data_IF_715179096547
#
_entry.id   IF_715179096547
#
_cell.length_a   1.000
_cell.length_b   1.000
_cell.length_c   1.000
_cell.angle_alpha   90.00
_cell.angle_beta   90.00
_cell.angle_gamma   90.00
#
_symmetry.space_group_name_H-M   'P 1'
#
loop_
_entity.id
_entity.type
_entity.pdbx_description
1 polymer ?
#
# COMPACT_ATOMS: atom_id res chain seq x y z
N UNK A 1 4.25 -7.40 -21.26
CA UNK A 1 4.31 -7.73 -19.97
C UNK A 1 3.39 -6.83 -19.06
N UNK A 2 4.56 -5.68 -18.47
CA UNK A 2 4.07 -4.82 -18.04
C UNK A 2 3.15 -3.47 -18.46
N UNK A 3 3.14 -3.18 -20.02
CA UNK A 3 2.14 -2.21 -19.98
C UNK A 3 0.55 -3.09 -19.87
N UNK A 4 0.39 -4.22 -19.74
CA UNK A 4 -0.66 -5.12 -19.54
C UNK A 4 -0.87 -5.18 -18.40
N UNK A 5 -0.21 -4.46 -17.35
CA UNK A 5 -0.57 -4.50 -16.12
C UNK A 5 -1.36 -3.77 -16.26
N UNK A 6 -1.85 -2.70 -16.57
CA UNK A 6 -2.52 -1.24 -16.51
C UNK A 6 -3.97 -1.53 -16.25
N UNK A 7 -4.60 -2.71 -16.95
CA UNK A 7 -6.10 -3.22 -16.91
C UNK A 7 -5.77 -4.18 -15.40
N UNK A 8 -5.68 -4.73 -14.61
CA UNK A 8 -5.46 -5.07 -13.24
C UNK A 8 -5.25 -4.10 -12.79
N UNK A 9 -3.88 -3.97 -12.38
CA UNK A 9 -3.39 -2.96 -11.65
C UNK A 9 -3.31 -1.33 -12.04
N UNK A 10 -4.19 -0.68 -12.26
CA UNK A 10 -3.95 0.21 -12.74
C UNK A 10 -3.24 1.29 -12.26
N UNK A 11 -3.49 1.52 -10.74
CA UNK A 11 -2.90 2.51 -9.70
C UNK A 11 -1.92 1.88 -8.77
N UNK A 12 -1.43 1.03 -9.63
CA UNK A 12 0.17 0.38 -8.33
C UNK A 12 0.76 0.88 -8.21
N UNK A 13 1.52 1.15 -7.61
CA UNK A 13 3.37 2.10 -7.36
C UNK A 13 4.18 1.55 -8.76
N UNK A 14 4.30 0.23 -9.13
CA UNK A 14 5.23 -0.31 -9.66
C UNK A 14 4.79 -0.32 -11.26
N UNK A 15 3.92 0.15 -11.50
CA UNK A 15 3.40 1.05 -12.67
C UNK A 15 3.69 2.33 -13.08
N UNK A 16 4.84 2.72 -12.38
CA UNK A 16 4.95 4.47 -12.07
C UNK A 16 6.41 4.02 -12.70
N UNK A 17 7.29 5.23 -12.92
CA UNK A 17 8.35 5.15 -13.02
C UNK A 17 9.38 6.81 -11.83
N UNK A 18 10.14 5.81 -11.26
CA UNK A 18 10.63 7.15 -10.15
C UNK A 18 11.19 8.12 -11.29
N UNK A 19 11.59 9.28 -10.47
CA UNK A 19 12.26 10.35 -10.62
C UNK A 19 13.64 10.00 -11.49
N UNK A 20 14.07 9.15 -11.34
CA UNK A 20 15.64 8.37 -11.86
C UNK A 20 15.11 7.78 -13.33
N UNK A 21 14.12 8.13 -13.88
CA UNK A 21 13.44 7.35 -15.04
C UNK A 21 12.94 6.29 -15.11
N UNK A 22 13.39 5.24 -14.06
CA UNK A 22 13.55 3.69 -13.91
C UNK A 22 12.12 2.96 -13.65
N UNK A 23 11.63 2.05 -13.59
CA UNK A 23 10.27 1.38 -13.10
C UNK A 23 11.59 0.45 -12.13
N UNK A 24 10.90 -0.24 -11.11
CA UNK A 24 11.14 -1.04 -10.20
C UNK A 24 11.77 -2.41 -10.56
N UNK A 25 11.99 -3.02 -11.74
CA UNK A 25 11.72 -3.87 -12.25
C UNK A 25 13.25 -4.19 -12.67
N UNK A 26 14.59 -5.20 -12.63
CA UNK A 26 15.65 -5.23 -12.59
C UNK A 26 15.38 -5.95 -13.93
N UNK A 27 16.47 -5.82 -14.90
CA UNK A 27 17.34 -6.69 -15.59
C UNK A 27 17.32 -7.94 -15.38
N UNK A 28 17.13 -8.52 -16.31
CA UNK A 28 17.85 -10.01 -16.00
C UNK A 28 19.09 -10.12 -16.17
N UNK A 29 19.90 -9.36 -17.04
CA UNK A 29 20.87 -9.80 -17.23
C UNK A 29 21.95 -8.27 -15.85
N UNK A 30 20.92 -7.82 -15.05
CA UNK A 30 21.81 -7.57 -13.81
C UNK A 30 20.82 -8.23 -12.42
N UNK A 31 20.61 -9.10 -12.43
CA UNK A 31 20.23 -9.58 -11.79
C UNK A 31 21.74 -10.86 -11.22
N UNK A 32 21.42 -11.05 -9.61
CA UNK A 32 22.70 -12.38 -9.62
C UNK A 32 22.45 -13.88 -10.10
N UNK A 33 23.34 -14.16 -10.26
CA UNK A 33 22.93 -15.58 -10.50
C UNK A 33 22.60 -16.52 -9.74
N UNK A 34 22.54 -17.05 -8.52
CA UNK A 34 21.33 -17.12 -7.46
C UNK A 34 20.61 -17.15 -7.48
N UNK A 35 19.89 -15.52 -8.03
CA UNK A 35 18.36 -15.14 -7.54
C UNK A 35 17.73 -15.76 -9.40
N UNK A 36 18.72 -15.41 -10.29
CA UNK A 36 17.46 -15.96 -11.38
C UNK A 36 17.78 -17.93 -11.61
N UNK A 37 18.69 -18.74 -10.49
CA UNK A 37 18.69 -20.06 -10.15
C UNK A 37 17.03 -20.31 -9.42
N UNK A 38 16.73 -19.32 -8.48
CA UNK A 38 15.48 -19.78 -8.26
C UNK A 38 14.72 -18.95 -8.22
N UNK A 39 14.65 -18.39 -9.42
CA UNK A 39 13.27 -17.86 -10.40
C UNK A 39 13.12 -19.24 -11.17
N UNK A 40 11.52 -19.60 -11.34
CA UNK A 40 10.76 -20.49 -12.11
C UNK A 40 10.44 -20.00 -13.58
N UNK A 41 11.35 -20.78 -14.46
CA UNK A 41 11.38 -20.58 -15.86
C UNK A 41 10.26 -21.14 -16.62
N UNK A 42 9.59 -20.02 -17.37
CA UNK A 42 8.65 -20.84 -18.07
C UNK A 42 8.74 -20.52 -19.22
N UNK A 43 9.02 -21.97 -19.85
CA UNK A 43 8.59 -21.97 -21.76
C UNK A 43 8.00 -22.00 -22.05
N UNK A 44 6.40 -21.07 -21.52
CA UNK A 44 5.39 -21.02 -22.41
C UNK A 44 5.46 -19.99 -23.26
N UNK A 45 6.39 -19.25 -22.52
CA UNK A 45 6.56 -18.12 -23.35
C UNK A 45 6.96 -17.83 -25.10
N UNK A 46 6.39 -17.11 -26.12
CA UNK A 46 6.89 -17.42 -27.73
C UNK A 46 8.53 -16.46 -27.59
N UNK A 47 8.32 -15.26 -26.71
CA UNK A 47 9.85 -14.30 -27.10
C UNK A 47 10.45 -14.78 -25.72
N UNK A 48 11.90 -13.91 -25.84
CA UNK A 48 12.66 -13.98 -24.79
C UNK A 48 12.61 -12.95 -23.90
N UNK A 49 12.28 -11.64 -24.46
CA UNK A 49 11.66 -10.90 -23.85
C UNK A 49 10.70 -10.69 -22.95
N UNK A 50 9.90 -11.80 -23.46
CA UNK A 50 8.84 -12.06 -21.90
C UNK A 50 9.10 -13.00 -21.10
N UNK A 51 10.21 -13.54 -21.30
CA UNK A 51 10.57 -14.49 -20.53
C UNK A 51 11.32 -14.03 -19.54
N UNK A 52 12.16 -12.71 -20.18
CA UNK A 52 12.85 -11.84 -19.11
C UNK A 52 12.32 -11.10 -18.33
N UNK A 53 11.12 -10.38 -18.62
CA UNK A 53 9.90 -9.63 -18.28
C UNK A 53 9.43 -10.44 -16.93
N UNK A 54 9.24 -11.66 -17.41
CA UNK A 54 8.49 -12.64 -16.42
C UNK A 54 9.73 -12.83 -15.48
N UNK A 55 11.12 -13.30 -15.45
CA UNK A 55 12.21 -13.32 -14.38
C UNK A 55 12.08 -11.90 -13.52
N UNK A 56 12.24 -10.94 -14.01
CA UNK A 56 12.11 -9.69 -13.31
C UNK A 56 10.97 -9.54 -12.92
N UNK A 57 9.85 -9.99 -12.69
CA UNK A 57 8.54 -10.09 -11.91
C UNK A 57 8.28 -10.60 -11.01
N UNK A 58 8.96 -11.96 -11.19
CA UNK A 58 8.92 -13.24 -9.91
C UNK A 58 10.12 -12.73 -8.94
N UNK A 59 11.28 -12.10 -9.79
CA UNK A 59 12.16 -11.43 -8.37
C UNK A 59 11.76 -10.52 -7.61
N UNK A 60 11.40 -9.65 -7.94
CA UNK A 60 10.53 -8.38 -7.35
C UNK A 60 9.45 -9.01 -6.42
N UNK A 61 8.75 -9.61 -6.79
CA UNK A 61 7.73 -10.13 -5.77
C UNK A 61 8.10 -11.50 -4.95
N UNK A 62 8.96 -12.12 -5.59
CA UNK A 62 9.60 -12.90 -4.26
C UNK A 62 10.47 -12.50 -3.20
N UNK A 63 10.79 -11.64 -2.99
CA UNK A 63 11.38 -10.54 -2.46
C UNK A 63 12.81 -10.25 -2.50
N UNK A 64 13.47 -9.91 -4.06
CA UNK A 64 14.46 -9.49 -4.62
C UNK A 64 14.57 -8.11 -3.89
N UNK A 65 15.15 -7.80 -3.06
CA UNK A 65 15.31 -6.45 -2.49
C UNK A 65 16.75 -5.83 -3.23
N UNK A 66 17.53 -6.26 -3.74
CA UNK A 66 19.02 -6.07 -4.48
C UNK A 66 18.92 -4.75 -5.32
N UNK A 67 20.31 -4.13 -5.59
CA UNK A 67 20.60 -3.07 -6.35
C UNK A 67 20.80 -3.59 -7.79
N UNK A 68 20.27 -3.46 -8.72
CA UNK A 68 20.47 -3.73 -10.53
C UNK A 68 19.67 -2.46 -11.23
N UNK A 69 20.13 -2.83 -12.79
CA UNK A 69 19.71 -1.93 -13.25
C UNK A 69 18.56 -2.24 -13.83
N UNK A 70 17.75 -1.30 -13.38
CA UNK A 70 16.40 -1.14 -13.88
C UNK A 70 15.92 -1.02 -15.12
N UNK A 71 14.79 -1.36 -16.03
CA UNK A 71 14.48 -1.20 -17.15
C UNK A 71 13.73 0.87 -16.72
N UNK A 72 14.33 1.38 -17.87
CA UNK A 72 13.81 2.64 -18.17
C UNK A 72 12.38 2.56 -19.01
N UNK A 73 12.17 1.84 -19.79
CA UNK A 73 11.24 1.42 -21.08
C UNK A 73 10.68 -0.30 -20.63
N UNK A 74 9.53 -0.17 -20.93
CA UNK A 74 8.73 -1.58 -21.60
C UNK A 74 8.42 -1.41 -23.02
N UNK A 75 8.76 -2.17 -23.97
CA UNK A 75 8.70 -2.70 -25.07
C UNK A 75 7.72 -3.74 -25.16
N UNK A 76 6.84 -3.93 -26.18
CA UNK A 76 5.32 -4.48 -26.66
C UNK A 76 6.17 -6.15 -26.63
N UNK A 77 5.30 -6.78 -26.31
CA UNK A 77 5.72 -8.49 -26.37
C UNK A 77 4.46 -9.21 -26.89
N UNK A 78 4.72 -10.13 -27.89
CA UNK A 78 3.46 -11.01 -28.12
C UNK A 78 2.37 -10.89 -27.72
N UNK A 79 0.67 -10.78 -28.11
CA UNK A 79 -0.31 -10.77 -27.23
C UNK A 79 -0.26 -12.17 -26.75
N UNK A 80 -0.02 -13.29 -26.80
CA UNK A 80 -0.65 -14.54 -26.25
C UNK A 80 0.44 -14.54 -25.23
N UNK A 81 1.74 -14.17 -25.38
CA UNK A 81 2.89 -13.99 -23.65
C UNK A 81 1.69 -13.05 -22.97
N UNK A 82 1.28 -11.99 -23.31
CA UNK A 82 0.65 -10.92 -22.37
C UNK A 82 -0.31 -11.92 -21.45
N UNK A 83 -1.28 -12.95 -22.34
CA UNK A 83 -2.37 -13.58 -21.76
C UNK A 83 -2.02 -14.63 -20.82
N UNK A 84 -0.88 -15.55 -21.40
CA UNK A 84 0.10 -16.34 -20.38
C UNK A 84 0.40 -15.54 -19.07
N UNK A 85 1.15 -14.44 -19.05
CA UNK A 85 1.50 -14.05 -18.17
C UNK A 85 0.44 -13.46 -17.29
N UNK A 86 -1.21 -12.95 -17.96
CA UNK A 86 -2.47 -12.92 -17.15
C UNK A 86 -2.92 -13.75 -16.32
N UNK A 87 -2.89 -15.33 -16.76
CA UNK A 87 -3.37 -16.23 -16.49
C UNK A 87 -2.67 -17.00 -15.14
N UNK A 88 -1.03 -16.37 -15.23
CA UNK A 88 0.33 -17.30 -14.31
C UNK A 88 -0.20 -16.54 -13.48
N UNK A 89 -0.27 -15.06 -13.34
CA UNK A 89 -0.30 -14.63 -11.74
C UNK A 89 -1.61 -14.06 -11.30
N UNK A 90 -2.31 -13.64 -12.02
CA UNK A 90 -4.27 -12.89 -11.63
C UNK A 90 -4.90 -13.96 -11.64
N UNK A 91 -5.70 -14.14 -10.90
CA UNK A 91 -7.32 -14.84 -10.55
C UNK A 91 -7.58 -14.82 -12.24
N UNK A 92 -8.15 -16.11 -12.69
CA UNK A 92 -8.83 -16.29 -13.98
C UNK A 92 -9.42 -14.95 -14.44
N UNK A 93 -10.98 -14.40 -14.08
CA UNK A 93 -11.73 -14.04 -13.62
C UNK A 93 -11.13 -12.64 -14.51
N UNK A 94 -10.36 -12.18 -13.96
CA UNK A 94 -9.18 -11.19 -14.44
C UNK A 94 -8.91 -11.33 -15.79
N UNK A 95 -8.35 -12.35 -16.48
CA UNK A 95 -7.97 -12.58 -18.03
C UNK A 95 -9.43 -12.38 -18.72
N UNK A 96 -10.39 -12.96 -18.31
CA UNK A 96 -11.95 -12.28 -18.57
C UNK A 96 -11.98 -10.93 -18.97
N UNK A 97 -12.11 -10.11 -17.80
CA UNK A 97 -12.54 -9.01 -17.83
C UNK A 97 -11.31 -8.37 -18.75
N UNK A 98 -10.26 -9.03 -19.01
CA UNK A 98 -9.18 -7.88 -19.73
C UNK A 98 -9.48 -7.53 -21.23
N UNK A 99 -9.90 -9.26 -21.58
CA UNK A 99 -10.46 -9.75 -22.71
C UNK A 99 -11.69 -8.71 -23.40
N UNK A 100 -12.54 -8.77 -22.27
CA UNK A 100 -13.51 -8.09 -22.69
C UNK A 100 -13.97 -6.37 -22.23
N UNK A 101 -12.86 -5.83 -22.01
CA UNK A 101 -12.67 -4.74 -22.02
C UNK A 101 -11.58 -4.25 -23.04
N UNK A 102 -11.07 -4.94 -23.53
CA UNK A 102 -10.44 -4.80 -25.05
C UNK A 102 -11.19 -4.87 -26.18
N UNK A 103 -11.70 -5.63 -26.52
CA UNK A 103 -12.53 -6.12 -27.38
C UNK A 103 -13.68 -4.15 -27.56
N UNK A 104 -14.11 -4.00 -25.96
CA UNK A 104 -14.99 -2.79 -26.05
C UNK A 104 -14.40 -1.62 -25.87
N UNK A 105 -13.09 -1.55 -25.98
CA UNK A 105 -11.51 -0.45 -26.43
C UNK A 105 -11.16 -0.52 -27.84
N UNK A 106 -12.21 -1.52 -28.60
CA UNK A 106 -11.52 -1.52 -30.35
C UNK A 106 -10.58 -1.97 -30.13
N UNK A 107 -9.95 -3.16 -29.45
CA UNK A 107 -9.21 -3.95 -30.07
C UNK A 107 -9.51 -5.08 -30.80
N UNK A 108 -8.74 -6.06 -31.76
CA UNK A 108 -9.35 -6.39 -33.04
C UNK A 108 -9.79 -8.14 -32.63
N UNK A 109 -11.00 -8.11 -31.79
CA UNK A 109 -11.74 -9.33 -31.42
C UNK A 109 -11.19 -10.87 -31.92
N UNK A 110 -10.78 -10.69 -33.27
CA UNK A 110 -10.17 -12.25 -33.13
C UNK A 110 -8.43 -12.57 -32.98
N UNK A 111 -7.99 -11.06 -32.99
CA UNK A 111 -6.60 -11.59 -32.75
C UNK A 111 -6.37 -12.24 -30.66
N UNK A 112 -7.32 -10.80 -30.49
CA UNK A 112 -7.68 -11.00 -28.62
C UNK A 112 -8.56 -12.26 -28.75
N UNK A 113 -9.53 -12.52 -29.16
CA UNK A 113 -9.87 -13.66 -28.73
C UNK A 113 -8.97 -15.00 -28.98
N UNK A 114 -8.27 -15.05 -30.16
CA UNK A 114 -7.37 -15.86 -29.93
C UNK A 114 -6.36 -16.60 -29.12
N UNK A 115 -5.65 -15.17 -28.88
CA UNK A 115 -4.33 -15.27 -28.02
C UNK A 115 -4.99 -15.56 -26.61
N UNK A 116 -6.48 -15.15 -25.97
CA UNK A 116 -6.73 -15.42 -24.55
C UNK A 116 -7.61 -16.77 -25.16
N UNK A 117 -7.66 -17.85 -25.46
CA UNK A 117 -8.30 -18.65 -25.86
C UNK A 117 -6.96 -20.11 -26.30
N UNK A 118 -5.72 -19.54 -26.92
CA UNK A 118 -4.66 -19.84 -26.90
C UNK A 118 -3.51 -20.13 -25.42
N UNK A 119 -4.21 -19.22 -24.51
CA UNK A 119 -3.73 -19.52 -22.91
C UNK A 119 -4.33 -20.54 -22.38
N UNK A 120 -5.75 -20.57 -22.58
CA UNK A 120 -6.80 -21.43 -21.52
C UNK A 120 -5.69 -22.87 -20.83
N UNK A 121 -4.91 -23.07 -21.02
CA UNK A 121 -4.34 -24.45 -20.51
C UNK A 121 -3.55 -24.18 -19.78
N UNK A 122 -2.81 -22.32 -19.40
CA UNK A 122 -2.24 -22.03 -18.39
C UNK A 122 -2.67 -22.52 -17.06
N UNK A 123 -1.50 -22.69 -16.44
CA UNK A 123 -1.86 -22.93 -14.58
C UNK A 123 -1.19 -21.67 -14.16
N UNK A 124 -2.12 -21.70 -12.73
CA UNK A 124 -1.90 -20.78 -11.79
C UNK A 124 -0.38 -20.50 -11.68
N UNK A 125 0.88 -19.95 -11.24
CA UNK A 125 2.23 -20.49 -10.49
C UNK A 125 1.67 -20.17 -9.11
N UNK A 126 2.40 -21.01 -8.41
CA UNK A 126 2.49 -21.14 -6.68
C UNK A 126 4.09 -20.50 -6.74
N UNK A 127 4.69 -19.20 -7.28
CA UNK A 127 6.14 -18.61 -7.08
C UNK A 127 5.79 -18.05 -5.10
N UNK A 128 5.08 -17.75 -4.63
CA UNK A 128 4.98 -17.08 -3.75
C UNK A 128 4.84 -18.15 -2.70
N UNK A 129 5.19 -19.77 -2.38
CA UNK A 129 5.45 -20.51 -2.05
C UNK A 129 6.47 -20.57 -1.73
N UNK A 130 7.85 -19.96 -2.35
CA UNK A 130 9.31 -20.42 -2.46
C UNK A 130 9.96 -18.76 -2.75
N UNK A 131 9.42 -17.63 -1.46
CA UNK A 131 10.11 -16.69 -1.68
C UNK A 131 11.87 -16.36 -1.67
N UNK A 132 12.85 -15.58 -1.74
CA UNK A 132 14.16 -15.70 -2.27
C UNK A 132 14.37 -15.83 -0.13
N UNK A 133 14.96 -16.18 -0.01
CA UNK A 133 15.35 -16.32 1.76
C UNK A 133 16.51 -15.43 1.89
N UNK A 134 16.60 -14.90 3.09
CA UNK A 134 17.39 -13.77 3.54
C UNK A 134 18.37 -14.82 4.59
N UNK A 135 19.09 -15.65 4.48
CA UNK A 135 19.76 -16.55 5.37
C UNK A 135 20.51 -15.45 6.46
N UNK A 136 20.85 -14.54 5.87
CA UNK A 136 22.05 -13.62 6.89
C UNK A 136 21.35 -12.33 7.84
N UNK A 137 20.17 -12.75 7.99
CA UNK A 137 19.46 -11.76 8.47
C UNK A 137 19.83 -12.64 10.39
N UNK A 138 18.96 -13.37 10.31
CA UNK A 138 18.85 -13.52 12.37
C UNK A 138 20.22 -13.62 12.79
N UNK A 139 21.83 -14.16 12.13
CA UNK A 139 23.02 -13.47 12.38
C UNK A 139 23.44 -12.01 12.45
N UNK A 140 22.80 -11.17 11.79
CA UNK A 140 23.08 -10.20 11.78
C UNK A 140 23.47 -9.09 12.44
N UNK A 141 24.28 -8.63 13.31
CA UNK A 141 24.27 -7.48 14.20
C UNK A 141 24.37 -5.83 13.85
N UNK A 142 23.28 -5.54 13.75
CA UNK A 142 23.09 -3.83 13.47
C UNK A 142 23.95 -2.92 14.30
N UNK A 143 24.88 -2.22 13.34
CA UNK A 143 25.98 -1.00 13.61
C UNK A 143 24.63 0.10 14.31
N UNK A 144 23.38 0.09 13.53
CA UNK A 144 22.65 1.37 13.70
C UNK A 144 21.94 0.71 15.35
N UNK A 145 21.60 -0.20 15.24
CA UNK A 145 20.91 -0.53 16.60
C UNK A 145 22.24 -0.19 17.66
N UNK A 146 23.30 -0.76 17.61
CA UNK A 146 24.52 -0.22 18.80
C UNK A 146 24.60 1.29 18.68
N UNK A 147 24.85 1.53 17.70
CA UNK A 147 24.33 3.63 17.57
C UNK A 147 23.71 4.09 18.61
N UNK A 148 22.57 3.10 19.15
CA UNK A 148 20.89 4.03 19.42
C UNK A 148 20.57 5.21 19.64
N UNK A 149 20.45 5.51 17.73
CA UNK A 149 19.75 6.84 17.73
C UNK A 149 18.56 6.99 17.96
N UNK A 150 18.08 8.31 18.61
CA UNK A 150 17.05 8.65 19.12
C UNK A 150 15.80 8.88 17.56
N UNK A 151 14.53 7.61 18.53
CA UNK A 151 13.90 7.57 17.46
C UNK A 151 12.48 8.11 17.89
N UNK A 152 11.88 8.98 17.09
CA UNK A 152 10.32 9.72 17.43
C UNK A 152 9.52 8.66 17.09
N UNK A 153 8.62 8.37 18.20
CA UNK A 153 7.21 7.90 17.67
C UNK A 153 6.13 8.53 17.81
N UNK A 154 5.43 8.82 16.65
CA UNK A 154 4.09 9.34 16.51
C UNK A 154 2.89 8.62 16.69
N UNK A 155 1.97 9.49 17.62
CA UNK A 155 0.64 8.75 17.97
C UNK A 155 -0.15 9.36 17.81
N UNK A 156 -0.81 9.77 17.04
CA UNK A 156 -2.24 10.32 16.91
C UNK A 156 -3.43 9.94 17.58
N UNK A 157 -3.86 10.24 18.36
CA UNK A 157 -5.54 9.61 19.10
C UNK A 157 -6.26 10.64 18.77
N UNK A 158 -7.40 9.58 19.53
CA UNK A 158 -8.88 9.96 19.54
C UNK A 158 -10.15 9.55 19.84
N UNK A 159 -10.00 9.65 20.59
CA UNK A 159 -11.53 8.87 21.93
C UNK A 159 -11.24 7.44 22.09
N UNK A 160 -9.86 7.36 22.26
CA UNK A 160 -9.29 5.41 22.23
C UNK A 160 -8.68 5.65 23.38
N UNK A 161 -8.76 6.06 24.57
CA UNK A 161 -7.66 6.12 25.67
C UNK A 161 -7.45 4.97 26.19
N UNK A 162 -8.61 3.56 26.25
CA UNK A 162 -8.38 2.36 26.43
C UNK A 162 -6.99 2.09 25.86
N UNK A 163 -7.38 1.75 24.53
CA UNK A 163 -6.55 1.23 23.61
C UNK A 163 -4.82 1.94 23.54
N UNK A 164 -5.41 3.13 23.89
CA UNK A 164 -4.11 4.11 23.89
C UNK A 164 -3.31 3.54 25.29
N UNK A 165 -3.88 3.27 26.20
CA UNK A 165 -3.19 2.68 27.33
C UNK A 165 -2.00 1.59 27.52
N UNK A 166 -3.06 0.60 26.40
CA UNK A 166 -2.57 -0.55 25.74
C UNK A 166 -1.28 -0.42 25.38
N UNK A 167 -0.96 0.47 24.11
CA UNK A 167 -0.17 0.95 23.47
C UNK A 167 0.99 1.16 24.50
N UNK A 168 1.11 2.72 25.32
CA UNK A 168 1.93 2.99 25.84
C UNK A 168 2.73 1.53 27.04
N UNK A 169 1.95 0.83 27.11
CA UNK A 169 2.36 0.21 28.42
C UNK A 169 3.39 -0.65 27.23
N UNK A 170 2.88 -1.15 26.41
CA UNK A 170 3.52 -1.84 25.06
C UNK A 170 4.98 -0.81 24.81
N UNK A 171 5.34 -0.18 24.60
CA UNK A 171 6.25 0.70 24.67
C UNK A 171 7.35 1.05 25.54
N UNK A 172 6.72 1.06 27.09
CA UNK A 172 7.54 0.51 28.10
C UNK A 172 8.15 -0.17 28.24
N UNK A 173 7.89 -1.66 27.65
CA UNK A 173 8.37 -2.83 27.60
C UNK A 173 9.20 -3.22 26.26
N UNK A 174 9.17 -2.07 25.49
CA UNK A 174 10.81 -2.16 24.52
C UNK A 174 11.88 -2.79 24.56
N UNK A 175 12.74 -3.38 24.70
CA UNK A 175 14.01 -3.30 24.76
C UNK A 175 15.38 -2.11 24.23
N UNK A 176 14.42 -1.72 23.06
CA UNK A 176 15.36 -0.47 22.47
C UNK A 176 14.71 0.68 23.13
N UNK A 177 15.37 1.63 24.01
CA UNK A 177 15.33 2.59 25.17
C UNK A 177 15.41 4.21 24.61
N UNK A 178 16.35 4.41 23.84
CA UNK A 178 16.73 5.75 23.09
C UNK A 178 15.75 6.52 22.28
N UNK A 179 14.28 6.50 22.59
CA UNK A 179 13.17 6.90 21.58
C UNK A 179 12.24 7.70 23.11
N UNK A 180 11.75 9.02 21.97
CA UNK A 180 10.65 9.52 22.15
C UNK A 180 9.16 9.34 21.78
N UNK A 181 8.09 9.89 22.98
CA UNK A 181 6.94 9.67 22.50
C UNK A 181 6.01 10.82 22.11
N UNK A 182 5.44 11.01 20.88
CA UNK A 182 4.58 11.75 20.79
C UNK A 182 3.54 11.77 20.42
N UNK A 183 2.50 12.41 21.55
CA UNK A 183 0.72 12.07 21.38
C UNK A 183 0.51 13.14 20.89
N UNK A 184 -0.54 12.77 19.71
CA UNK A 184 -1.29 13.85 19.63
C UNK A 184 -2.95 13.81 19.46
N UNK A 185 -3.56 13.95 20.78
CA UNK A 185 -4.52 13.92 21.19
C UNK A 185 -5.95 15.01 20.38
N UNK A 186 -6.55 14.57 19.86
CA UNK A 186 -7.82 14.97 19.13
C UNK A 186 -8.87 14.64 20.71
N UNK A 187 -9.15 14.23 21.52
CA UNK A 187 -10.30 13.79 21.96
C UNK A 187 -11.05 15.10 22.77
N UNK A 188 -12.20 14.74 22.84
CA UNK A 188 -12.75 15.96 23.85
C UNK A 188 -13.97 15.44 24.50
N UNK A 189 -13.54 15.19 26.05
CA UNK A 189 -13.30 15.97 26.60
C UNK A 189 -11.27 15.85 26.24
N UNK A 190 -10.47 16.38 26.65
CA UNK A 190 -8.97 16.37 26.58
C UNK A 190 -8.90 15.44 28.51
N UNK A 191 -7.95 14.52 27.78
CA UNK A 191 -7.43 14.11 29.79
C UNK A 191 -6.40 14.19 29.97
N UNK A 192 -5.71 15.33 30.01
CA UNK A 192 -3.76 15.51 30.06
C UNK A 192 -3.49 14.27 31.32
N UNK A 193 -4.41 14.53 32.14
CA UNK A 193 -4.30 13.42 33.57
C UNK A 193 -3.95 11.88 33.15
N UNK A 194 -4.59 11.39 31.83
CA UNK A 194 -4.45 10.14 31.64
C UNK A 194 -2.52 9.62 31.37
N UNK A 195 -1.72 10.43 30.62
CA UNK A 195 -0.46 10.42 30.36
C UNK A 195 0.52 10.83 31.57
N UNK A 196 -0.03 11.12 33.10
CA UNK A 196 1.10 11.28 33.88
C UNK A 196 1.25 9.54 34.50
N UNK A 197 0.39 8.55 34.63
CA UNK A 197 1.09 7.15 34.58
C UNK A 197 1.77 6.23 33.98
N UNK A 198 2.72 6.99 33.07
CA UNK A 198 3.43 6.38 31.85
C UNK A 198 4.81 6.41 32.32
N UNK A 199 6.19 5.59 32.38
CA UNK A 199 7.17 5.85 32.87
C UNK A 199 8.26 5.95 30.99
N UNK A 200 7.70 7.25 30.41
CA UNK A 200 8.16 7.24 28.76
C UNK A 200 8.09 8.88 28.65
N UNK A 201 9.38 9.30 27.88
CA UNK A 201 9.73 10.41 27.23
C UNK A 201 8.28 10.91 26.94
N UNK A 202 7.71 11.40 26.91
CA UNK A 202 5.79 11.60 26.66
C UNK A 202 5.88 13.13 26.12
N UNK A 203 5.97 13.64 25.22
CA UNK A 203 5.34 14.93 24.64
C UNK A 203 3.78 14.94 24.07
N UNK A 204 2.82 15.36 24.88
CA UNK A 204 1.26 15.61 24.34
C UNK A 204 1.02 16.76 24.13
N UNK A 205 0.55 16.66 22.46
CA UNK A 205 -0.29 18.12 22.56
C UNK A 205 -1.69 17.61 21.98
N UNK A 206 -2.40 18.47 22.92
CA UNK A 206 -4.19 18.56 22.13
C UNK A 206 -4.11 19.31 21.06
N UNK A 207 -5.01 18.76 20.11
CA UNK A 207 -5.37 19.00 18.97
C UNK A 207 -6.72 19.28 18.54
N UNK A 208 -7.34 20.18 18.90
CA UNK A 208 -8.77 20.89 18.23
C UNK A 208 -9.15 20.25 17.24
N UNK A 209 -8.59 20.41 16.03
CA UNK A 209 -9.01 19.86 14.79
C UNK A 209 -8.83 18.39 14.69
N UNK A 210 -10.05 17.85 14.27
CA UNK A 210 -10.18 16.25 14.02
C UNK A 210 -10.05 16.29 12.93
N UNK A 211 -8.09 15.76 12.60
CA UNK A 211 -7.47 15.78 11.81
C UNK A 211 -6.42 15.03 11.81
N UNK A 212 -6.71 13.48 11.30
CA UNK A 212 -5.13 12.86 11.22
C UNK A 212 -3.93 12.98 10.66
N UNK A 213 -3.84 13.81 9.56
CA UNK A 213 -2.50 14.06 8.65
C UNK A 213 -2.28 15.58 9.26
N UNK A 214 -2.86 16.00 9.56
CA UNK A 214 -2.69 17.29 10.34
C UNK A 214 -1.62 16.53 11.91
N UNK A 215 -2.31 15.88 12.45
CA UNK A 215 -1.74 15.25 13.81
C UNK A 215 -0.33 14.76 13.66
N UNK A 216 -0.30 13.89 12.81
CA UNK A 216 0.96 13.19 12.13
C UNK A 216 2.05 14.35 11.89
N UNK A 217 1.87 15.45 10.78
CA UNK A 217 2.36 16.58 11.08
C UNK A 217 3.07 17.43 11.67
N UNK A 218 2.27 17.48 12.58
CA UNK A 218 2.60 18.44 13.88
C UNK A 218 3.54 18.06 14.53
N UNK A 219 3.23 16.16 14.65
CA UNK A 219 4.12 15.49 15.23
C UNK A 219 5.42 15.21 15.10
N UNK A 220 5.50 14.89 13.35
CA UNK A 220 6.77 14.96 12.59
C UNK A 220 7.50 16.56 12.77
N UNK A 221 7.46 17.42 12.10
CA UNK A 221 7.77 18.81 12.83
C UNK A 221 8.27 19.08 13.94
N UNK A 222 7.86 18.44 15.12
CA UNK A 222 8.50 18.79 16.37
C UNK A 222 9.32 17.87 17.08
N UNK A 223 9.31 16.50 16.42
CA UNK A 223 10.30 15.40 16.56
C UNK A 223 11.56 15.94 16.62
N UNK A 224 12.57 14.82 17.67
CA UNK A 224 13.82 15.44 18.08
C UNK A 224 15.02 14.08 17.26
N UNK A 225 13.84 13.09 17.39
CA UNK A 225 14.72 11.79 16.80
C UNK A 225 15.44 12.12 14.97
N UNK A 226 15.98 11.55 14.88
CA UNK A 226 16.52 10.83 13.60
C UNK A 226 15.67 9.99 12.80
N UNK A 227 15.01 9.18 13.36
CA UNK A 227 14.19 8.24 12.95
C UNK A 227 12.83 8.30 13.37
N UNK A 228 11.62 8.30 12.65
CA UNK A 228 10.19 8.16 12.72
C UNK A 228 9.51 7.25 12.92
N UNK A 229 8.70 7.22 13.99
CA UNK A 229 8.28 5.54 13.83
C UNK A 229 6.67 5.80 14.42
N UNK A 230 5.99 5.79 12.94
CA UNK A 230 4.50 6.01 13.07
C UNK A 230 3.84 4.81 13.44
N UNK A 231 3.08 4.98 14.37
CA UNK A 231 2.30 3.98 14.91
C UNK A 231 0.91 4.95 14.96
N UNK A 232 -0.09 3.74 15.29
CA UNK A 232 -1.72 3.94 15.70
C UNK A 232 -2.13 3.78 16.95
N UNK A 233 -2.87 4.15 17.49
CA UNK A 233 -3.69 4.38 18.80
C UNK A 233 -4.24 2.39 19.43
N UNK A 234 -4.76 1.99 18.17
CA UNK A 234 -5.38 0.55 18.35
C UNK A 234 -4.64 -0.42 17.92
N UNK A 235 -3.37 -0.68 18.55
CA UNK A 235 -2.30 -1.60 18.36
C UNK A 235 -1.34 -2.42 19.27
N UNK A 236 -1.05 -3.28 19.16
CA UNK A 236 -0.02 -4.17 20.17
C UNK A 236 1.07 -4.52 19.51
N UNK A 237 2.08 -4.53 20.06
CA UNK A 237 3.67 -4.72 19.44
C UNK A 237 4.35 -5.59 20.91
N UNK A 238 5.36 -6.15 20.26
CA UNK A 238 6.47 -7.38 21.51
C UNK A 238 7.95 -6.49 21.50
N UNK A 239 8.39 -6.27 22.57
CA UNK A 239 9.41 -5.71 22.89
C UNK A 239 10.85 -5.24 21.91
N UNK A 240 10.73 -6.44 21.19
CA UNK A 240 12.00 -6.08 19.91
C UNK A 240 11.57 -5.13 18.46
N UNK A 241 10.29 -4.72 18.60
CA UNK A 241 9.59 -4.15 17.66
C UNK A 241 9.99 -2.98 16.91
N UNK A 242 11.10 -2.06 18.02
CA UNK A 242 11.50 -0.90 16.88
C UNK A 242 12.85 -1.67 16.92
N UNK A 243 13.76 -2.05 17.67
CA UNK A 243 15.05 -3.41 16.94
C UNK A 243 15.11 -3.74 15.53
N UNK A 244 13.60 -4.31 15.43
CA UNK A 244 13.43 -4.62 14.05
C UNK A 244 13.35 -3.83 12.91
N UNK A 245 13.18 -2.68 13.24
CA UNK A 245 13.05 -1.55 12.29
C UNK A 245 14.54 -0.62 11.97
N UNK A 246 14.79 -0.92 12.96
CA UNK A 246 16.11 0.09 13.08
C UNK A 246 17.58 -1.27 12.05
N UNK A 247 17.22 -2.16 12.73
CA UNK A 247 17.60 -3.46 12.19
C UNK A 247 17.55 -3.76 10.55
N UNK A 248 16.22 -3.63 10.54
CA UNK A 248 15.50 -3.55 8.90
C UNK A 248 16.47 -2.63 7.71
N UNK A 249 16.45 -1.23 8.51
CA UNK A 249 17.15 -0.05 8.00
C UNK A 249 18.46 0.12 7.74
N UNK A 250 19.11 -0.35 8.53
CA UNK A 250 20.95 -1.31 8.66
C UNK A 250 20.98 -2.28 7.56
N UNK A 251 20.01 -3.33 7.43
CA UNK A 251 20.91 -4.38 6.80
C UNK A 251 20.27 -4.15 5.48
N UNK A 252 19.33 -3.70 5.33
CA UNK A 252 19.28 -3.15 3.41
C UNK A 252 19.64 -2.10 3.19
N UNK A 253 20.18 -1.33 3.77
CA UNK A 253 20.20 0.27 3.76
C UNK A 253 19.19 0.91 3.16
N UNK A 254 18.37 0.82 3.54
CA UNK A 254 16.86 1.38 3.02
C UNK A 254 16.39 2.76 4.02
N UNK A 255 15.90 3.80 2.97
CA UNK A 255 15.18 4.39 3.86
C UNK A 255 13.83 4.62 4.91
N UNK A 256 13.05 3.24 4.50
CA UNK A 256 11.74 2.82 5.35
C UNK A 256 12.13 1.42 5.36
N UNK A 257 11.72 1.08 6.32
CA UNK A 257 10.87 0.02 7.27
C UNK A 257 9.53 0.08 7.74
N UNK A 258 8.73 -0.77 6.49
CA UNK A 258 7.38 -1.05 6.66
C UNK A 258 7.07 -2.48 6.99
N UNK A 259 6.80 -2.27 8.45
CA UNK A 259 5.88 -3.26 9.64
C UNK A 259 5.29 -4.36 8.82
N UNK A 260 5.06 -5.33 9.33
CA UNK A 260 3.52 -5.83 8.66
C UNK A 260 2.30 -5.78 10.10
N UNK A 261 1.57 -5.71 9.31
CA UNK A 261 0.00 -5.42 10.31
C UNK A 261 -0.73 -6.98 10.15
N UNK A 262 -0.90 -7.48 11.45
CA UNK A 262 -1.42 -8.74 11.75
C UNK A 262 -2.35 -8.44 12.18
N UNK A 263 -4.01 -8.96 11.62
CA UNK A 263 -5.68 -8.69 11.87
C UNK A 263 -5.80 -9.71 12.13
N UNK A 264 -6.71 -10.12 13.80
CA UNK A 264 -7.41 -11.29 13.45
C UNK A 264 -9.21 -10.90 13.33
N UNK A 265 -9.19 -9.89 13.08
CA UNK A 265 -10.52 -9.71 11.96
C UNK A 265 -10.18 -9.08 10.52
N UNK A 266 -10.85 -10.27 9.50
CA UNK A 266 -10.70 -9.70 8.13
C UNK A 266 -10.26 -10.80 7.10
N UNK A 267 -9.65 -10.58 5.93
CA UNK A 267 -8.86 -11.27 5.38
C UNK A 267 -7.78 -12.10 5.83
N UNK A 268 -7.00 -12.53 5.38
CA UNK A 268 -5.66 -13.34 5.03
C UNK A 268 -4.51 -12.43 5.08
N UNK A 269 -3.54 -12.72 5.81
CA UNK A 269 -2.39 -11.98 5.94
C UNK A 269 -1.99 -12.48 4.76
N UNK A 270 -1.46 -11.29 3.85
CA UNK A 270 -1.06 -11.82 1.99
C UNK A 270 0.19 -12.41 2.61
N UNK A 271 0.52 -14.16 1.70
CA UNK A 271 1.40 -14.86 1.84
C UNK A 271 3.13 -13.54 1.55
N UNK A 272 2.88 -12.77 0.61
CA UNK A 272 3.93 -11.76 0.44
C UNK A 272 4.41 -10.88 1.69
N UNK A 273 3.86 -10.68 3.28
CA UNK A 273 4.36 -9.98 4.40
C UNK A 273 5.05 -11.34 5.01
N UNK A 274 5.34 -12.39 4.50
CA UNK A 274 6.21 -13.56 5.43
C UNK A 274 7.59 -13.46 5.23
N UNK A 275 7.95 -12.39 4.09
CA UNK A 275 9.59 -12.51 4.10
C UNK A 275 9.72 -10.89 3.44
N UNK A 276 10.96 -10.86 3.68
CA UNK A 276 11.41 -9.66 2.84
C UNK A 276 11.32 -9.28 1.12
N UNK A 277 10.94 -7.76 1.23
CA UNK A 277 10.41 -7.40 -0.72
C UNK A 277 10.64 -5.69 -0.80
N UNK A 278 10.86 -5.34 -1.65
CA UNK A 278 10.05 -3.96 -1.87
C UNK A 278 8.66 -3.59 -1.45
N UNK A 279 8.70 -2.87 -0.81
CA UNK A 279 7.32 -2.38 -0.44
C UNK A 279 6.31 -1.84 -1.42
N UNK A 280 5.07 -2.48 -1.49
CA UNK A 280 4.38 -1.38 -2.69
C UNK A 280 3.20 -0.71 -2.39
N UNK A 281 3.27 -0.53 -0.80
CA UNK A 281 2.52 0.16 0.26
C UNK A 281 3.11 0.82 1.72
N UNK A 282 2.80 1.99 2.22
CA UNK A 282 3.11 2.07 3.69
C UNK A 282 1.85 1.92 4.15
N UNK A 283 1.37 1.39 5.31
CA UNK A 283 0.96 1.54 6.86
C UNK A 283 1.52 2.58 7.45
N UNK A 284 0.94 3.53 7.86
CA UNK A 284 1.22 4.72 8.51
C UNK A 284 1.04 4.15 10.61
N UNK A 285 0.37 3.38 10.28
CA UNK A 285 0.64 2.42 11.40
C UNK A 285 1.79 1.76 12.16
N UNK A 286 2.61 1.02 11.06
CA UNK A 286 3.87 0.45 11.40
C UNK A 286 5.06 0.86 10.54
N UNK A 287 5.20 1.83 10.77
CA UNK A 287 6.32 2.06 9.82
C UNK A 287 7.11 3.24 10.58
N UNK A 288 8.63 2.50 9.75
CA UNK A 288 10.14 3.33 10.63
C UNK A 288 10.57 4.28 9.37
N UNK A 289 10.89 5.30 9.55
CA UNK A 289 11.70 6.25 8.25
C UNK A 289 12.92 6.79 8.90
N UNK A 290 13.97 7.12 7.75
CA UNK A 290 14.53 8.04 8.32
C UNK A 290 13.95 9.57 7.70
N UNK A 291 13.94 10.50 8.95
CA UNK A 291 13.82 11.59 8.79
C UNK A 291 13.99 12.88 7.30
N UNK A 292 15.33 12.42 6.85
CA UNK A 292 15.43 12.57 5.68
C UNK A 292 14.23 12.35 4.52
N UNK A 293 13.44 11.27 4.62
CA UNK A 293 12.67 11.30 3.89
C UNK A 293 11.38 12.58 3.64
N UNK A 294 11.01 12.84 4.76
CA UNK A 294 10.03 14.33 5.16
C UNK A 294 10.84 15.18 4.44
N UNK A 295 12.06 15.37 4.48
CA UNK A 295 12.89 16.74 4.05
C UNK A 295 12.43 16.65 2.99
N UNK A 296 12.65 15.39 1.79
CA UNK A 296 12.51 15.16 0.37
C UNK A 296 11.33 15.17 -0.02
N UNK A 297 10.34 14.73 0.79
CA UNK A 297 8.72 14.32 0.33
C UNK A 297 8.09 15.39 0.53
N UNK A 298 8.58 16.17 1.61
CA UNK A 298 7.69 16.52 1.81
C UNK A 298 6.59 16.15 3.00
N UNK A 299 5.57 16.66 3.81
CA UNK A 299 4.46 16.19 4.79
C UNK A 299 3.69 15.51 4.56
N UNK A 300 2.72 14.77 4.83
CA UNK A 300 1.76 14.11 4.71
C UNK A 300 0.53 15.19 3.98
N UNK A 301 0.05 14.95 2.68
CA UNK A 301 -0.86 15.87 2.04
C UNK A 301 -2.38 15.63 2.94
N UNK A 302 -3.22 16.94 3.07
CA UNK A 302 -3.77 17.00 3.94
C UNK A 302 -5.58 17.34 2.84
N UNK A 303 -4.85 17.11 1.86
CA UNK A 303 -6.54 16.61 0.93
C UNK A 303 -6.92 15.23 1.57
N UNK A 304 -6.14 14.39 1.74
CA UNK A 304 -6.55 12.81 2.49
C UNK A 304 -7.50 13.45 3.55
N UNK A 305 -7.90 14.35 4.64
CA UNK A 305 -8.16 14.15 5.98
C UNK A 305 -9.56 14.03 5.71
N UNK A 306 -10.21 13.00 6.69
CA UNK A 306 -11.43 12.62 7.14
C UNK A 306 -12.10 11.36 5.60
N UNK A 307 -10.40 11.39 4.70
CA UNK A 307 -10.82 10.58 3.59
C UNK A 307 -9.90 9.39 3.84
N UNK A 308 -9.48 8.30 2.39
CA UNK A 308 -8.29 7.23 2.16
C UNK A 308 -7.78 7.54 1.24
N UNK A 309 -6.66 6.35 1.47
CA UNK A 309 -5.62 6.82 0.19
C UNK A 309 -4.72 7.71 0.73
N UNK A 310 -4.84 8.70 2.13
CA UNK A 310 -3.29 9.06 2.58
C UNK A 310 -2.01 8.58 2.73
N UNK A 311 -2.12 6.72 3.11
CA UNK A 311 -1.47 6.02 3.33
C UNK A 311 0.08 6.42 1.63
N UNK A 312 -1.25 5.56 1.14
CA UNK A 312 -0.95 4.90 -0.23
C UNK A 312 -0.18 6.34 -1.33
N UNK A 313 -0.87 7.48 -0.72
CA UNK A 313 -0.46 8.20 -1.51
C UNK A 313 0.93 8.70 -0.60
N UNK A 314 1.35 8.83 0.38
CA UNK A 314 2.55 9.06 0.81
C UNK A 314 3.74 8.08 0.69
N UNK A 315 3.23 6.97 0.31
CA UNK A 315 4.42 5.79 0.10
C UNK A 315 4.46 5.84 -1.31
N UNK A 316 3.61 6.05 -2.08
CA UNK A 316 3.85 6.48 -3.52
C UNK A 316 4.77 8.27 -4.15
N UNK A 317 4.64 8.51 -3.22
CA UNK A 317 5.43 9.88 -3.45
C UNK A 317 7.01 9.49 -2.99
N UNK A 318 7.23 8.66 -1.75
CA UNK A 318 8.16 8.17 -1.38
C UNK A 318 8.69 6.77 -2.64
N UNK A 319 7.91 6.01 -2.73
CA UNK A 319 8.50 5.23 -4.37
C UNK A 319 8.89 6.59 -5.56
N UNK A 320 8.00 7.27 -5.93
CA UNK A 320 8.47 8.18 -7.06
C UNK A 320 10.30 8.86 -6.63
N UNK A 321 10.62 9.27 -5.41
CA UNK A 321 11.76 9.89 -5.20
C UNK A 321 12.91 8.80 -4.84
N UNK A 322 12.29 7.66 -5.11
CA UNK A 322 13.00 6.39 -4.92
C UNK A 322 13.98 5.51 -3.83
N UNK A 323 13.44 6.22 -2.96
CA UNK A 323 13.71 5.60 -1.59
C UNK A 323 13.38 4.28 -1.49
N UNK A 324 14.43 3.11 -1.22
CA UNK A 324 14.11 1.84 -0.48
C UNK A 324 13.31 1.92 0.36
N UNK A 325 12.04 1.16 0.19
CA UNK A 325 10.60 1.02 1.11
C UNK A 325 11.12 -0.81 1.40
N UNK A 326 11.13 -1.26 2.35
CA UNK A 326 11.37 -2.85 2.75
C UNK A 326 10.31 -3.02 3.66
N UNK A 327 9.54 -4.34 3.52
CA UNK A 327 8.51 -4.59 4.33
C UNK A 327 8.93 -5.78 4.54
N UNK A 328 8.71 -5.63 5.84
CA UNK A 328 9.73 -6.31 7.35
C UNK A 328 8.76 -6.95 7.87
N UNK A 329 8.93 -8.38 7.97
CA UNK A 329 8.28 -9.46 8.69
C UNK A 329 8.10 -9.53 10.07
N UNK A 330 9.50 -8.79 10.83
CA UNK A 330 10.12 -9.21 11.80
C UNK A 330 9.65 -7.97 12.95
N UNK A 331 9.56 -6.83 12.13
CA UNK A 331 8.67 -5.71 12.44
C UNK A 331 6.71 -5.51 12.64
N UNK A 332 6.71 -7.31 13.42
CA UNK A 332 5.05 -7.52 13.14
C UNK A 332 3.97 -5.96 14.53
N UNK A 333 3.11 -6.15 14.18
CA UNK A 333 1.98 -5.13 14.90
C UNK A 333 0.61 -5.87 15.13
N UNK A 334 -0.04 -6.60 15.60
CA UNK A 334 -1.45 -7.51 15.83
C UNK A 334 -2.55 -5.48 16.03
N UNK A 335 -3.19 -5.34 14.84
CA UNK A 335 -4.12 -4.22 14.43
C UNK A 335 -5.37 -4.49 14.90
N UNK A 336 -6.14 -3.91 16.05
CA UNK A 336 -7.10 -4.57 16.71
C UNK A 336 -8.61 -4.23 15.71
N UNK A 337 -7.94 -3.19 14.79
CA UNK A 337 -9.41 -2.78 13.92
C UNK A 337 -10.67 -2.29 14.51
N UNK A 338 -10.44 -1.33 15.99
CA UNK A 338 -11.47 -0.91 17.05
C UNK A 338 -12.77 -0.54 16.33
N UNK A 339 -13.89 -0.79 16.46
CA UNK A 339 -15.08 -0.31 15.81
C UNK A 339 -15.17 1.15 15.90
N UNK A 340 -15.05 2.26 17.35
CA UNK A 340 -15.40 3.08 17.42
C UNK A 340 -14.07 4.17 17.69
N UNK A 341 -14.60 4.89 17.57
CA UNK A 341 -12.88 6.06 17.72
C UNK A 341 -12.07 6.35 16.58
N UNK A 342 -11.27 7.68 16.40
CA UNK A 342 -10.14 7.77 15.48
C UNK A 342 -10.89 8.27 14.39
N UNK A 343 -10.31 7.21 12.95
CA UNK A 343 -11.07 7.85 11.94
C UNK A 343 -12.68 7.40 11.63
N UNK A 344 -12.71 6.59 12.75
CA UNK A 344 -14.14 6.02 12.16
C UNK A 344 -15.24 6.67 12.69
N UNK A 345 -15.28 7.66 13.48
CA UNK A 345 -15.96 9.00 14.06
C UNK A 345 -16.42 10.02 12.47
N UNK A 346 -15.42 9.82 11.65
CA UNK A 346 -16.08 11.11 10.55
C UNK A 346 -15.83 10.55 9.08
N UNK A 347 -16.66 9.60 8.59
CA UNK A 347 -16.47 9.05 7.54
C UNK A 347 -17.21 7.36 7.67
N UNK A 348 -17.27 6.86 6.04
CA UNK A 348 -17.34 5.72 5.87
C UNK A 348 -16.08 5.38 5.22
N UNK A 349 -15.64 4.36 6.38
CA UNK A 349 -14.76 3.55 6.16
C UNK A 349 -15.01 2.98 4.85
N UNK A 350 -15.73 2.04 4.19
CA UNK A 350 -15.76 1.91 2.78
C UNK A 350 -15.41 2.61 1.63
N UNK A 351 -14.58 2.97 1.13
CA UNK A 351 -13.82 3.97 0.01
C UNK A 351 -14.90 3.97 -1.21
N UNK A 352 -15.54 2.84 -1.49
CA UNK A 352 -16.41 2.41 -2.80
C UNK A 352 -18.14 2.13 -2.39
N UNK A 353 -18.32 2.05 -1.05
CA UNK A 353 -19.84 1.94 -1.17
C UNK A 353 -19.98 3.09 -0.31
N UNK A 354 -21.41 3.53 -0.38
CA UNK A 354 -21.80 4.26 0.62
C UNK A 354 -23.72 4.09 1.09
N UNK A 355 -24.06 4.56 2.28
CA UNK A 355 -24.99 4.28 2.69
C UNK A 355 -26.00 5.43 2.13
N UNK A 356 -26.00 6.71 1.56
CA UNK A 356 -26.26 7.92 0.94
C UNK A 356 -26.61 6.98 -0.48
N UNK A 357 -27.57 7.50 -1.04
CA UNK A 357 -28.26 7.16 -2.45
C UNK A 357 -27.05 8.22 -3.41
N UNK A 358 -26.77 9.61 -3.04
CA UNK A 358 -26.33 10.41 -3.72
C UNK A 358 -24.58 11.10 -3.72
N UNK A 359 -23.72 9.94 -2.19
CA UNK A 359 -22.61 10.30 -2.01
C UNK A 359 -22.00 9.73 -3.09
N UNK A 360 -21.01 10.21 -3.16
CA UNK A 360 -19.66 10.03 -3.83
C UNK A 360 -19.11 8.68 -4.29
N UNK A 361 -18.80 7.73 -5.36
CA UNK A 361 -18.65 6.60 -4.76
C UNK A 361 -17.18 6.45 -6.37
N UNK A 362 -16.06 5.95 -5.85
CA UNK A 362 -15.45 6.02 -4.84
C UNK A 362 -15.83 7.54 -3.44
N UNK A 363 -15.39 7.67 -2.69
CA UNK A 363 -14.46 8.90 -2.33
C UNK A 363 -13.44 9.71 -2.75
N UNK A 364 -14.04 10.77 -3.17
CA UNK A 364 -13.08 12.01 -4.03
C UNK A 364 -11.97 11.81 -3.69
N UNK A 365 -11.04 11.72 -2.84
CA UNK A 365 -9.78 11.11 -2.47
C UNK A 365 -8.98 10.51 -3.24
N UNK A 366 -9.80 8.92 -3.36
CA UNK A 366 -9.57 7.98 -4.19
C UNK A 366 -9.12 7.97 -5.59
N UNK A 367 -9.83 9.20 -6.20
CA UNK A 367 -10.20 9.55 -7.68
C UNK A 367 -8.81 10.51 -8.44
N UNK A 368 -8.79 11.30 -6.68
CA UNK A 368 -7.78 12.72 -6.71
C UNK A 368 -6.50 11.94 -6.72
N UNK A 369 -6.07 10.61 -5.88
CA UNK A 369 -5.06 10.50 -6.00
C UNK A 369 -4.43 9.37 -7.44
N UNK A 370 -6.03 8.72 -7.69
CA UNK A 370 -5.65 7.85 -9.34
C UNK A 370 -5.27 8.98 -10.38
N UNK A 371 -6.11 9.93 -10.29
CA UNK A 371 -6.12 11.32 -11.52
C UNK A 371 -4.52 12.11 -11.14
N UNK A 372 -4.05 12.27 -10.37
CA UNK A 372 -2.97 13.08 -10.17
C UNK A 372 -1.99 12.48 -10.09
N UNK A 373 -1.71 11.24 -10.09
CA UNK A 373 -0.62 10.44 -10.28
C UNK A 373 -0.28 9.02 -11.09
N UNK A 374 -1.72 8.88 -11.72
CA UNK A 374 -1.84 7.96 -12.87
C UNK A 374 -2.24 8.48 -14.01
N UNK A 375 -3.32 10.11 -14.05
CA UNK A 375 -3.95 10.52 -15.07
C UNK A 375 -5.08 9.94 -15.47
N UNK A 376 -6.34 10.48 -15.90
CA UNK A 376 -7.55 10.20 -16.17
C UNK A 376 -7.90 8.85 -16.59
N UNK A 377 -7.06 8.33 -17.80
CA UNK A 377 -6.97 6.65 -18.61
C UNK A 377 -6.75 5.64 -17.62
N UNK A 378 -5.80 5.96 -16.84
CA UNK A 378 -5.98 4.69 -15.75
C UNK A 378 -6.86 4.85 -14.32
N UNK A 379 -7.01 5.99 -14.05
CA UNK A 379 -8.28 6.53 -13.16
C UNK A 379 -9.72 5.72 -13.38
N UNK A 380 -10.05 5.71 -14.99
CA UNK A 380 -11.27 5.09 -15.71
C UNK A 380 -11.02 3.51 -15.94
N UNK A 381 -9.41 2.70 -15.75
CA UNK A 381 -10.16 1.67 -15.67
C UNK A 381 -9.62 1.26 -14.28
N UNK A 382 -9.48 1.57 -13.49
CA UNK A 382 -9.46 1.60 -11.71
C UNK A 382 -11.00 1.24 -11.58
N UNK A 383 -11.50 2.47 -11.62
CA UNK A 383 -12.70 3.13 -11.89
C UNK A 383 -14.16 1.32 -12.39
N UNK A 384 -13.55 1.08 -13.87
CA UNK A 384 -14.17 0.29 -14.48
C UNK A 384 -13.84 -1.61 -13.82
N UNK A 385 -12.14 -1.39 -13.06
CA UNK A 385 -12.26 -2.50 -12.37
C UNK A 385 -12.79 -3.08 -11.01
N UNK A 386 -13.09 -1.65 -10.05
CA UNK A 386 -13.36 -1.33 -8.71
C UNK A 386 -15.05 -1.37 -8.33
N UNK A 387 -15.40 -0.49 -8.95
CA UNK A 387 -16.93 -0.21 -9.12
C UNK A 387 -18.05 -0.89 -9.15
N UNK A 388 -17.67 -1.75 -10.64
CA UNK A 388 -18.98 -2.99 -10.50
C UNK A 388 -19.02 -4.31 -9.31
N UNK A 389 -17.43 -4.77 -8.95
CA UNK A 389 -17.83 -5.50 -7.51
C UNK A 389 -18.48 -4.62 -6.46
N UNK A 390 -18.10 -3.63 -6.33
CA UNK A 390 -18.09 -2.58 -5.14
C UNK A 390 -19.87 -2.81 -4.66
N UNK A 391 -20.84 -2.66 -5.87
CA UNK A 391 -22.06 -2.40 -5.75
C UNK A 391 -22.72 -3.95 -5.33
N UNK A 392 -22.29 -5.16 -5.22
CA UNK A 392 -22.87 -6.19 -4.58
C UNK A 392 -21.89 -6.37 -3.27
N UNK A 393 -23.22 -6.25 -2.33
CA UNK A 393 -22.47 -6.78 -1.32
C UNK A 393 -22.24 -8.21 -0.62
N UNK A 394 -21.01 -7.68 0.45
CA UNK A 394 -20.17 -8.99 0.40
C UNK A 394 -20.99 -10.54 0.64
N UNK A 395 -21.93 -10.56 1.85
CA UNK A 395 -23.37 -11.27 2.09
C UNK A 395 -23.33 -12.12 0.78
N UNK A 396 -23.81 -11.13 -0.09
CA UNK A 396 -24.34 -11.97 -1.74
C UNK A 396 -22.88 -12.29 -2.11
N UNK A 397 -22.29 -12.18 -2.42
CA UNK A 397 -20.27 -12.83 -2.76
C UNK A 397 -20.31 -14.48 -2.37
N UNK A 398 -21.06 -14.64 -1.31
CA UNK A 398 -20.97 -16.26 -1.04
C UNK A 398 -21.89 -17.32 -1.30
N UNK A 399 -23.14 -16.67 -1.87
CA UNK A 399 -24.11 -17.77 -2.36
C UNK A 399 -24.67 -16.78 -3.47
N UNK A 400 -24.74 -18.31 -4.83
CA UNK A 400 -24.88 -18.06 -6.04
C UNK A 400 -25.83 -18.03 -6.43
N UNK A 401 -27.01 -17.81 -6.17
CA UNK A 401 -28.30 -17.28 -6.22
C UNK A 401 -28.44 -15.74 -5.65
N UNK A 402 -27.98 -15.90 -4.67
CA UNK A 402 -28.24 -14.03 -4.50
C UNK A 402 -26.94 -13.28 -5.15
N UNK A 403 -26.15 -14.19 -5.85
CA UNK A 403 -25.03 -13.24 -6.54
C UNK A 403 -25.45 -13.07 -8.14
N UNK A 404 -26.65 -14.01 -8.99
CA UNK A 404 -27.26 -13.40 -10.13
C UNK A 404 -28.27 -12.45 -9.44
N UNK A 405 -28.92 -12.45 -7.99
CA UNK A 405 -29.50 -11.43 -7.92
C UNK A 405 -29.19 -10.09 -7.62
N UNK A 406 -28.25 -10.23 -7.20
CA UNK A 406 -26.80 -9.21 -6.98
C UNK A 406 -26.24 -8.33 -8.66
N UNK A 407 -25.80 -9.25 -9.46
CA UNK A 407 -25.52 -8.92 -10.68
C UNK A 407 -27.03 -7.69 -11.45
N UNK A 408 -28.54 -8.63 -11.37
CA UNK A 408 -29.74 -7.95 -12.02
C UNK A 408 -29.59 -6.75 -10.92
N UNK A 409 -29.46 -6.57 -9.60
CA UNK A 409 -29.21 -5.52 -9.21
C UNK A 409 -28.72 -4.36 -9.20
N UNK A 410 -27.35 -4.84 -10.05
CA UNK A 410 -26.25 -4.02 -10.31
C UNK A 410 -26.80 -2.69 -11.70
N UNK A 411 -27.05 -3.88 -12.64
CA UNK A 411 -27.28 -3.14 -13.67
C UNK A 411 -28.85 -2.01 -13.12
N UNK A 412 -29.84 -2.50 -12.49
CA UNK A 412 -30.90 -1.53 -12.37
C UNK A 412 -30.48 0.04 -11.79
N UNK A 413 -28.84 -0.19 -11.07
CA UNK A 413 -28.71 0.91 -9.92
C UNK A 413 -28.02 1.52 -10.89
N UNK A 414 -27.44 0.73 -12.05
CA UNK A 414 -25.87 1.89 -12.84
C UNK A 414 -25.89 3.19 -13.02
N UNK A 415 -27.76 3.63 -13.66
CA UNK A 415 -27.40 5.12 -13.36
C UNK A 415 -27.23 5.93 -12.30
N UNK A 416 -27.60 5.11 -11.39
CA UNK A 416 -27.27 6.01 -9.83
C UNK A 416 -25.55 6.18 -9.46
N UNK A 417 -25.05 4.66 -9.62
CA UNK A 417 -23.89 4.71 -9.43
C UNK A 417 -23.11 5.56 -10.44
N UNK A 418 -23.50 5.56 -12.07
CA UNK A 418 -22.98 6.67 -12.81
C UNK A 418 -22.68 8.37 -12.26
N UNK A 419 -24.11 8.80 -11.87
CA UNK A 419 -24.10 9.92 -11.18
C UNK A 419 -22.73 9.61 -9.77
N UNK A 420 -22.84 8.59 -9.35
CA UNK A 420 -22.07 9.09 -7.95
C UNK A 420 -20.72 9.05 -8.18
N UNK A 421 -20.59 8.60 -8.92
CA UNK A 421 -19.23 8.32 -9.78
C UNK A 421 -18.94 9.92 -10.47
N UNK A 422 -19.53 9.99 -11.05
CA UNK A 422 -19.46 11.76 -11.61
C UNK A 422 -19.43 12.71 -10.89
N UNK A 423 -20.21 12.80 -9.52
CA UNK A 423 -20.18 13.75 -8.68
C UNK A 423 -18.44 13.51 -7.55
N UNK A 424 -18.23 12.46 -7.26
CA UNK A 424 -16.50 11.98 -6.97
C UNK A 424 -15.42 12.13 -8.03
N UNK A 425 -16.05 12.04 -9.52
CA UNK A 425 -15.33 12.60 -10.51
C UNK A 425 -14.86 14.80 -10.37
N UNK A 426 -16.05 14.96 -10.52
CA UNK A 426 -16.31 16.43 -10.31
C UNK A 426 -15.00 17.04 -8.72
N UNK A 427 -15.79 16.35 -7.85
CA UNK A 427 -14.97 16.69 -6.36
C UNK A 427 -13.89 16.35 -6.69
N UNK A 428 -13.05 15.72 -6.94
CA UNK A 428 -11.73 15.26 -7.45
C UNK A 428 -11.19 15.76 -8.57
N UNK A 429 -11.74 16.46 -9.64
CA UNK A 429 -11.42 17.83 -10.46
C UNK A 429 -11.39 18.81 -9.41
N UNK A 430 -12.16 19.61 -8.15
CA UNK A 430 -11.53 20.52 -7.74
C UNK A 430 -10.76 20.44 -6.68
N UNK A 431 -10.22 18.77 -5.81
CA UNK A 431 -9.16 18.53 -5.03
C UNK A 431 -7.58 18.68 -6.17
N UNK A 432 -7.72 18.58 -7.28
CA UNK A 432 -6.65 18.43 -8.38
C UNK A 432 -6.54 19.98 -8.75
N UNK A 433 -7.06 20.95 -8.94
CA UNK A 433 -6.89 22.30 -9.09
C UNK A 433 -7.01 22.83 -8.05
N UNK A 434 -7.34 22.35 -6.62
CA UNK A 434 -6.69 22.95 -5.55
C UNK A 434 -5.12 23.07 -5.14
N UNK A 435 -4.70 21.60 -6.00
CA UNK A 435 -3.31 21.64 -5.63
C UNK A 435 -3.09 20.29 -4.40
N UNK A 436 -1.85 20.12 -4.24
CA UNK A 436 -1.39 19.28 -3.14
C UNK A 436 -1.65 20.01 -1.93
N UNK A 437 -2.42 19.75 -0.31
CA UNK A 437 -1.64 20.27 1.06
C UNK A 437 -0.60 19.73 1.52
N UNK A 438 0.12 20.21 0.81
CA UNK A 438 1.74 19.03 1.50
C UNK A 438 2.61 20.94 2.25
N UNK A 439 2.95 20.09 3.63
CA UNK A 439 3.90 21.32 3.52
C UNK A 439 5.32 21.00 3.50
N UNK A 440 6.65 21.80 3.41
CA UNK A 440 7.82 21.37 3.36
C UNK A 440 8.20 20.77 4.62
N UNK A 441 9.26 20.20 4.89
CA UNK A 441 9.80 19.66 6.34
C UNK A 441 11.15 20.55 6.43
N UNK A 442 11.11 21.88 6.63
CA UNK A 442 12.82 21.90 7.68
C UNK A 442 13.46 21.70 8.25
#
# INVERSE_FOLDING_TARGET
MFIFLKYVQPTHYFSRKRKDGTFIFPKKEALPKEIIEQVLTDNRYSSTLATNYDISWQAVNMGYVGKGENYAHFKKIPLEDEYVFLRTYFNPVWSIYVVLIRILTFKNPFKEISAWLGSRNVKRSTYLQNPIPCPDWPSYKSVLVEKTPLVSIIIPTLNRYRYLKDVLEDLEKQTYTNFEVIVVDQSEPFKKQFYDDFSLNLNVIYQEEKALWLARNTAVEISKGSYILLFDDDSRVGPDWIIAHLKCIDFFNAEISSGVSISTLGAEVPKNYSFFRISDQIDTGNVLLKKEVFKTTGLFDRQFEKQRMGDGEFGLRCFLEGFRNISNPFAERLHLKVGSGGLRQMGSWDAFRTNKLFAPRPIPSVLYFYRRYFGNKRAMLALLKSVPPSIIPYRFKRNKILLLLGIFISIVLLPFIAIQVWISWRRATKKINQGPLIRAFN
#
